data_IF_817725104238
#
_entry.id   IF_817725104238
#
_cell.length_a   1.000
_cell.length_b   1.000
_cell.length_c   1.000
_cell.angle_alpha   90.00
_cell.angle_beta   90.00
_cell.angle_gamma   90.00
#
_symmetry.space_group_name_H-M   'P 1'
#
loop_
_entity.id
_entity.type
_entity.pdbx_description
1 polymer ?
#
# COMPACT_ATOMS: atom_id res chain seq x y z
N UNK A 1 -14.82 13.67 71.91
CA UNK A 1 -14.04 14.82 70.84
C UNK A 1 -14.17 15.56 69.50
N UNK A 2 -14.17 16.70 69.72
CA UNK A 2 -14.76 17.58 68.63
C UNK A 2 -13.21 18.25 67.84
N UNK A 3 -13.02 17.52 67.12
CA UNK A 3 -11.49 18.28 66.32
C UNK A 3 -11.97 19.39 65.63
N UNK A 4 -10.93 20.11 65.20
CA UNK A 4 -10.98 21.47 64.87
C UNK A 4 -11.23 21.71 63.49
N UNK A 5 -12.69 21.87 62.92
CA UNK A 5 -12.75 22.34 61.65
C UNK A 5 -12.13 22.95 60.72
N UNK A 6 -11.10 22.55 60.56
CA UNK A 6 -9.97 23.05 59.47
C UNK A 6 -10.80 23.25 58.15
N UNK A 7 -10.71 24.94 58.20
CA UNK A 7 -11.37 25.21 56.71
C UNK A 7 -10.09 24.78 56.06
N UNK A 8 -10.11 24.02 54.72
CA UNK A 8 -9.84 23.36 53.86
C UNK A 8 -9.76 24.75 52.54
N UNK A 9 -9.09 25.64 53.16
CA UNK A 9 -8.62 26.27 51.28
C UNK A 9 -7.74 26.09 50.03
N UNK A 10 -8.44 25.83 49.37
CA UNK A 10 -7.93 25.46 48.04
C UNK A 10 -7.78 26.27 47.09
N UNK A 11 -6.41 26.68 46.21
CA UNK A 11 -6.08 27.31 45.46
C UNK A 11 -6.10 26.78 44.20
N UNK A 12 -6.98 27.39 43.21
CA UNK A 12 -6.87 27.16 41.82
C UNK A 12 -6.18 28.19 40.99
N UNK A 13 -5.36 27.69 40.65
CA UNK A 13 -4.29 28.38 39.45
C UNK A 13 -4.88 27.93 38.22
N UNK A 14 -5.09 28.91 37.33
CA UNK A 14 -5.91 28.87 35.99
C UNK A 14 -4.36 29.53 35.04
N UNK A 15 -4.00 28.51 34.42
CA UNK A 15 -3.08 29.38 33.47
C UNK A 15 -3.54 29.42 31.72
N UNK A 16 -3.83 30.21 31.29
CA UNK A 16 -4.33 30.25 29.86
C UNK A 16 -3.40 30.02 28.96
N UNK A 17 -2.68 29.34 28.00
CA UNK A 17 -1.89 29.23 26.74
C UNK A 17 -2.97 29.68 25.68
N UNK A 18 -2.12 30.80 24.72
CA UNK A 18 -3.13 31.36 23.74
C UNK A 18 -2.82 30.06 22.41
N UNK A 19 -4.05 29.88 21.99
CA UNK A 19 -3.64 28.87 20.77
C UNK A 19 -2.74 29.58 19.77
N UNK A 20 -2.18 28.68 19.30
CA UNK A 20 -1.16 29.33 18.19
C UNK A 20 -2.60 29.32 16.72
N UNK A 21 -2.08 30.28 15.78
CA UNK A 21 -2.76 30.27 14.79
C UNK A 21 -2.50 28.99 13.66
N UNK A 22 -3.36 28.49 12.79
CA UNK A 22 -3.20 27.76 11.89
C UNK A 22 -2.29 28.19 10.72
N UNK A 23 -1.53 28.47 10.03
CA UNK A 23 -0.38 28.80 9.19
C UNK A 23 -0.36 27.83 7.52
N UNK A 24 -0.73 26.22 8.41
CA UNK A 24 -0.99 25.18 7.28
C UNK A 24 -2.30 24.54 7.04
N UNK A 25 -2.63 24.72 5.90
CA UNK A 25 -3.79 24.31 5.21
C UNK A 25 -3.55 23.22 4.48
N UNK A 26 -4.43 22.37 4.70
CA UNK A 26 -4.66 21.30 3.21
C UNK A 26 -5.98 21.46 2.49
N UNK A 27 -6.28 21.58 1.37
CA UNK A 27 -7.83 21.66 0.81
C UNK A 27 -8.09 19.77 0.11
N UNK A 28 -9.02 19.45 0.49
CA UNK A 28 -8.99 18.09 -0.32
C UNK A 28 -10.28 18.44 -1.34
N UNK A 29 -9.99 17.49 -2.02
CA UNK A 29 -10.85 17.47 -3.58
C UNK A 29 -11.60 16.01 -3.02
N UNK A 30 -13.18 16.47 -3.76
CA UNK A 30 -13.67 15.54 -3.68
C UNK A 30 -13.00 14.42 -5.25
N UNK A 31 -13.09 12.80 -4.84
CA UNK A 31 -12.36 12.05 -5.98
C UNK A 31 -11.28 12.34 -5.99
N UNK A 32 -10.58 12.22 -5.11
CA UNK A 32 -8.85 12.32 -4.90
C UNK A 32 -8.65 11.32 -3.59
N UNK A 33 -7.44 10.65 -3.31
CA UNK A 33 -6.89 10.39 -2.38
C UNK A 33 -6.87 11.37 -1.41
N UNK A 34 -6.87 11.07 0.47
CA UNK A 34 -7.01 11.86 0.97
C UNK A 34 -5.50 12.27 2.07
N UNK A 35 -5.27 12.92 2.42
CA UNK A 35 -4.20 13.40 3.10
C UNK A 35 -3.98 12.60 4.21
N UNK A 36 -2.49 12.79 4.82
CA UNK A 36 -1.89 12.21 5.66
C UNK A 36 -0.92 12.56 6.15
N UNK A 37 -0.76 13.13 7.39
CA UNK A 37 0.31 13.57 8.05
C UNK A 37 0.52 13.61 9.42
N UNK A 38 2.35 13.46 10.26
CA UNK A 38 2.57 13.11 10.83
C UNK A 38 2.36 13.82 11.96
N UNK A 39 2.27 13.23 13.29
CA UNK A 39 1.17 13.49 14.91
C UNK A 39 2.54 14.58 14.65
N UNK A 40 4.06 14.39 14.62
CA UNK A 40 5.22 15.15 15.06
C UNK A 40 4.75 16.47 14.70
N UNK A 41 4.34 16.37 13.29
CA UNK A 41 4.92 17.77 12.31
C UNK A 41 3.32 19.23 12.59
N UNK A 42 2.26 18.34 13.62
CA UNK A 42 1.48 19.37 13.95
C UNK A 42 1.32 19.20 15.70
N UNK A 43 2.41 19.61 15.94
CA UNK A 43 3.14 19.83 17.35
C UNK A 43 2.93 21.12 17.95
N UNK A 44 2.37 21.77 18.38
CA UNK A 44 1.99 23.31 18.43
C UNK A 44 2.46 24.38 17.55
N UNK A 45 1.80 23.38 16.07
CA UNK A 45 1.64 24.03 14.65
C UNK A 45 0.28 23.42 13.96
N UNK A 46 -1.13 23.84 14.56
CA UNK A 46 -1.92 23.33 13.71
C UNK A 46 -1.95 23.38 12.60
N UNK A 47 -2.85 22.35 11.87
CA UNK A 47 -3.08 22.04 10.64
C UNK A 47 -4.94 22.04 10.68
N UNK A 48 -5.18 22.96 9.02
CA UNK A 48 -6.60 23.20 8.64
C UNK A 48 -7.06 21.88 8.01
N UNK A 49 -7.58 20.96 7.97
CA UNK A 49 -8.19 20.75 6.36
C UNK A 49 -9.36 21.10 6.29
N UNK A 50 -9.60 21.49 4.80
CA UNK A 50 -10.78 22.18 4.52
C UNK A 50 -11.31 21.41 2.75
N UNK A 51 -12.83 20.27 2.99
CA UNK A 51 -13.13 20.12 1.62
C UNK A 51 -13.68 20.92 0.33
N UNK A 52 -12.85 21.33 -0.51
CA UNK A 52 -13.11 22.23 -1.56
C UNK A 52 -14.66 22.26 -1.95
N UNK A 53 -15.03 20.96 -1.88
CA UNK A 53 -16.35 21.12 -2.89
C UNK A 53 -17.66 21.85 -1.84
N UNK A 54 -18.70 22.42 -2.56
CA UNK A 54 -19.94 22.81 -1.58
C UNK A 54 -20.49 21.36 -1.25
N UNK A 55 -21.05 20.77 0.07
CA UNK A 55 -21.63 20.30 0.55
C UNK A 55 -20.53 18.71 1.01
N UNK A 56 -19.42 18.79 0.46
CA UNK A 56 -18.37 17.77 0.93
C UNK A 56 -17.93 18.29 2.68
N UNK A 57 -17.69 16.99 3.14
CA UNK A 57 -17.35 17.28 4.26
C UNK A 57 -16.14 16.26 4.37
N UNK A 58 -14.77 17.04 5.54
CA UNK A 58 -13.59 16.63 5.73
C UNK A 58 -13.79 14.95 6.81
N UNK A 59 -13.39 13.89 6.44
CA UNK A 59 -13.40 12.65 7.44
C UNK A 59 -12.29 12.34 7.98
N UNK A 60 -11.92 13.37 9.38
CA UNK A 60 -10.74 12.66 10.02
C UNK A 60 -10.86 11.62 10.93
N UNK A 61 -9.65 10.74 10.66
CA UNK A 61 -9.22 9.89 11.80
C UNK A 61 -8.00 9.51 12.18
N UNK A 62 -7.63 9.32 13.02
CA UNK A 62 -6.41 8.37 13.79
C UNK A 62 -6.00 7.32 12.79
N UNK A 63 -4.49 6.92 12.34
CA UNK A 63 -3.81 6.41 11.57
C UNK A 63 -2.61 5.63 12.72
N UNK A 64 -3.49 5.46 13.50
CA UNK A 64 -2.85 4.82 14.86
C UNK A 64 -1.71 3.48 14.92
N UNK A 65 -0.01 3.47 15.29
CA UNK A 65 0.58 2.99 14.87
C UNK A 65 0.86 1.80 15.85
N UNK A 66 -0.08 1.55 16.50
CA UNK A 66 0.25 0.36 17.77
C UNK A 66 1.45 0.84 19.17
N UNK A 67 1.93 1.90 19.09
CA UNK A 67 2.47 2.41 19.72
C UNK A 67 2.29 2.30 21.00
N UNK A 68 2.64 1.90 22.48
CA UNK A 68 1.46 1.93 23.69
C UNK A 68 2.06 3.18 23.75
N UNK A 69 2.51 4.07 24.02
CA UNK A 69 3.32 5.57 24.22
C UNK A 69 2.60 6.57 23.36
N UNK A 70 2.09 6.25 22.28
CA UNK A 70 0.92 7.21 21.25
C UNK A 70 0.02 7.40 22.23
N UNK A 71 -0.62 8.61 22.80
CA UNK A 71 -1.36 8.88 23.49
C UNK A 71 -2.00 10.70 23.29
N UNK A 72 -3.17 10.63 22.68
CA UNK A 72 -3.64 11.12 21.66
C UNK A 72 -4.63 12.20 22.85
N UNK A 73 -4.31 12.18 23.92
CA UNK A 73 -5.02 13.37 24.65
C UNK A 73 -4.63 14.61 24.98
N UNK A 74 -3.61 14.99 23.63
CA UNK A 74 -3.16 16.24 23.81
C UNK A 74 -3.15 17.02 22.61
N UNK A 75 -4.16 15.81 21.72
CA UNK A 75 -4.83 16.16 20.41
C UNK A 75 -5.83 17.14 20.15
N UNK A 76 -6.47 17.70 20.39
CA UNK A 76 -7.72 18.73 20.28
C UNK A 76 -7.87 18.88 18.82
N UNK A 77 -9.43 19.14 18.54
CA UNK A 77 -10.33 18.55 17.52
C UNK A 77 -10.79 20.30 17.24
N UNK A 78 -10.49 20.95 16.69
CA UNK A 78 -11.87 22.21 16.49
C UNK A 78 -12.36 22.20 15.66
N UNK A 79 -13.51 22.28 15.31
CA UNK A 79 -14.83 22.24 14.27
C UNK A 79 -14.50 23.82 13.86
N UNK A 80 -13.92 23.58 12.96
CA UNK A 80 -13.72 25.12 11.62
C UNK A 80 -12.27 24.52 11.17
N UNK A 81 -12.21 26.28 10.89
CA UNK A 81 -11.11 26.62 9.65
C UNK A 81 -10.00 26.93 10.53
N UNK A 82 -9.85 27.31 12.12
CA UNK A 82 -8.97 27.75 13.18
C UNK A 82 -8.92 27.16 14.74
N UNK A 83 -8.00 27.58 15.01
CA UNK A 83 -8.29 27.16 16.84
C UNK A 83 -9.04 28.15 16.94
N UNK A 84 -9.68 29.28 16.96
CA UNK A 84 -10.86 30.11 17.36
C UNK A 84 -12.03 29.74 17.14
N UNK A 85 -11.89 28.53 16.74
CA UNK A 85 -13.24 27.56 16.39
C UNK A 85 -13.73 26.63 17.57
N UNK A 86 -14.90 26.38 17.90
CA UNK A 86 -14.88 25.36 19.12
C UNK A 86 -14.15 24.23 19.40
N UNK A 87 -13.60 24.05 20.54
CA UNK A 87 -12.98 22.24 20.61
C UNK A 87 -14.28 21.58 20.73
N UNK A 88 -14.14 20.70 20.23
CA UNK A 88 -15.58 19.52 20.35
C UNK A 88 -15.08 18.16 20.93
N UNK A 89 -13.47 18.04 20.90
CA UNK A 89 -13.39 16.70 20.86
C UNK A 89 -11.64 16.75 21.22
N UNK A 90 -10.90 15.64 21.27
CA UNK A 90 -10.27 14.89 21.15
C UNK A 90 -9.96 14.21 20.67
N UNK A 91 -8.95 13.90 19.82
CA UNK A 91 -8.48 12.63 18.71
C UNK A 91 -8.38 11.10 19.11
N UNK A 92 -8.29 11.09 20.49
CA UNK A 92 -8.62 9.66 21.04
C UNK A 92 -9.74 9.16 21.20
N UNK A 93 -11.27 9.76 21.00
CA UNK A 93 -12.30 9.59 20.72
C UNK A 93 -12.69 9.19 19.58
N UNK A 94 -11.70 9.50 18.86
CA UNK A 94 -11.69 9.08 17.03
C UNK A 94 -10.82 7.96 16.19
N UNK A 95 -10.69 7.23 17.33
CA UNK A 95 -9.70 6.06 17.07
C UNK A 95 -10.12 4.96 15.64
N UNK A 96 -11.62 4.80 15.90
CA UNK A 96 -12.34 3.36 15.29
C UNK A 96 -13.61 4.46 14.26
N UNK A 97 -14.29 5.83 14.95
CA UNK A 97 -15.06 6.52 13.99
C UNK A 97 -14.55 7.79 13.54
N UNK A 98 -14.87 8.49 12.24
CA UNK A 98 -13.82 9.49 11.66
C UNK A 98 -14.69 10.79 12.60
N UNK A 99 -13.85 11.83 12.84
CA UNK A 99 -14.57 13.10 13.36
C UNK A 99 -14.90 13.48 11.87
N UNK A 100 -16.55 13.65 11.73
CA UNK A 100 -16.77 14.78 10.89
C UNK A 100 -17.24 16.05 11.23
N UNK A 101 -16.51 17.47 10.69
CA UNK A 101 -17.49 18.75 11.03
C UNK A 101 -18.45 19.32 10.55
N UNK A 102 -19.35 20.12 11.31
CA UNK A 102 -20.49 20.49 10.91
C UNK A 102 -20.35 21.21 9.61
N UNK A 103 -18.85 22.08 9.76
CA UNK A 103 -19.12 22.72 8.44
C UNK A 103 -18.21 21.62 7.30
N UNK A 104 -17.14 22.33 6.53
CA UNK A 104 -16.39 22.23 5.54
C UNK A 104 -15.22 21.73 5.91
N UNK A 105 -14.83 22.49 7.08
CA UNK A 105 -13.26 22.64 7.40
C UNK A 105 -13.08 21.90 9.34
N UNK A 106 -11.70 21.46 9.41
CA UNK A 106 -11.91 21.08 10.71
C UNK A 106 -10.17 21.08 10.92
N UNK A 107 -9.89 22.14 12.42
CA UNK A 107 -8.27 22.09 12.33
C UNK A 107 -8.27 21.79 13.66
N UNK A 108 -6.90 20.96 13.23
CA UNK A 108 -6.26 20.37 14.39
C UNK A 108 -4.89 20.53 14.80
N UNK A 109 -4.72 20.30 16.66
CA UNK A 109 -3.23 20.62 17.07
C UNK A 109 -2.66 19.66 17.88
N UNK A 110 -1.31 18.75 17.75
CA UNK A 110 -1.22 18.46 19.14
C UNK A 110 0.19 19.24 19.61
N UNK A 111 -0.48 19.33 21.46
CA UNK A 111 -0.06 20.40 22.26
C UNK A 111 1.06 19.39 22.98
N UNK A 112 1.88 18.59 23.03
CA UNK A 112 2.47 17.65 23.35
C UNK A 112 3.57 16.70 22.15
N UNK A 113 4.94 16.39 22.70
CA UNK A 113 5.40 15.23 22.13
C UNK A 113 5.06 13.71 22.04
N UNK A 114 3.73 13.45 22.78
CA UNK A 114 3.73 12.03 23.37
C UNK A 114 3.68 10.86 22.24
N UNK A 115 2.84 11.51 20.72
CA UNK A 115 2.93 11.08 19.77
C UNK A 115 3.77 10.76 18.51
N UNK A 116 4.39 9.92 18.70
CA UNK A 116 5.86 9.85 17.79
C UNK A 116 5.48 9.20 16.52
N UNK A 117 5.00 8.12 16.23
CA UNK A 117 4.45 7.16 15.16
C UNK A 117 3.16 7.14 14.50
N UNK A 118 2.58 7.63 15.16
CA UNK A 118 0.83 7.82 14.20
C UNK A 118 0.67 8.91 13.47
N UNK A 119 -0.25 8.82 12.24
CA UNK A 119 0.06 9.86 11.92
C UNK A 119 -2.02 10.20 12.03
N UNK A 120 -2.59 11.42 11.57
CA UNK A 120 -3.74 12.05 11.02
C UNK A 120 -3.68 11.87 9.61
N UNK A 121 -5.28 11.10 9.81
CA UNK A 121 -5.50 10.63 7.79
C UNK A 121 -6.80 11.67 7.66
N UNK A 122 -7.19 12.67 6.54
CA UNK A 122 -8.15 13.06 6.30
C UNK A 122 -8.88 12.74 4.74
N UNK A 123 -9.81 12.90 5.02
CA UNK A 123 -10.34 12.02 3.53
C UNK A 123 -11.79 13.09 3.41
N UNK A 124 -12.35 12.94 1.87
CA UNK A 124 -13.70 13.33 1.79
C UNK A 124 -14.53 12.77 2.50
N UNK A 125 -15.66 12.97 2.90
CA UNK A 125 -16.56 12.16 3.80
C UNK A 125 -17.32 10.74 2.46
N UNK A 126 -17.69 11.61 1.15
CA UNK A 126 -18.50 10.97 0.56
C UNK A 126 -17.27 9.77 0.06
N UNK A 127 -16.03 9.99 -0.53
CA UNK A 127 -14.96 8.85 -0.94
C UNK A 127 -14.60 7.58 0.04
N UNK A 128 -15.26 8.28 1.68
CA UNK A 128 -15.08 6.86 2.05
C UNK A 128 -16.74 6.27 2.63
N UNK A 129 -17.74 6.92 1.73
CA UNK A 129 -18.90 6.56 2.56
C UNK A 129 -19.80 5.53 2.36
N UNK A 130 -19.08 4.71 1.41
CA UNK A 130 -19.62 3.02 1.15
C UNK A 130 -19.33 2.26 1.99
N UNK A 131 -18.08 2.77 2.91
CA UNK A 131 -17.86 1.32 3.34
C UNK A 131 -18.36 1.71 5.00
N UNK A 132 -18.90 0.67 6.07
CA UNK A 132 -19.62 0.49 6.72
C UNK A 132 -18.80 0.72 7.96
N UNK A 133 -17.17 0.59 8.17
CA UNK A 133 -15.90 0.95 8.55
C UNK A 133 -15.27 1.48 7.85
N UNK A 134 -14.20 2.37 8.20
CA UNK A 134 -13.11 3.27 7.93
C UNK A 134 -12.13 3.44 8.67
N UNK A 135 -10.57 2.74 8.58
CA UNK A 135 -9.86 2.78 9.45
C UNK A 135 -8.54 3.02 8.66
N UNK A 136 -7.56 3.54 9.62
CA UNK A 136 -6.06 3.50 9.19
C UNK A 136 -5.24 3.57 10.54
N UNK A 137 -4.01 2.72 9.91
CA UNK A 137 -2.92 2.30 10.89
C UNK A 137 -1.56 2.17 10.33
N UNK A 138 -0.17 2.91 11.03
CA UNK A 138 0.62 3.27 10.39
C UNK A 138 1.66 1.87 10.95
N UNK A 139 2.55 1.25 10.02
CA UNK A 139 3.46 0.27 10.12
C UNK A 139 4.60 1.04 10.40
N UNK A 140 4.88 0.86 11.86
CA UNK A 140 6.35 0.97 11.87
C UNK A 140 7.69 0.23 11.91
N UNK A 141 7.16 -0.96 11.74
CA UNK A 141 8.33 -2.14 11.52
C UNK A 141 7.71 -2.90 11.02
N UNK A 142 6.44 -3.97 11.69
CA UNK A 142 5.67 -4.68 11.33
C UNK A 142 4.16 -3.99 11.72
N UNK A 143 2.90 -4.69 10.68
CA UNK A 143 1.56 -4.98 11.07
C UNK A 143 1.30 -6.03 11.30
N UNK A 144 0.52 -6.75 12.16
CA UNK A 144 0.12 -7.80 12.00
C UNK A 144 -1.43 -7.60 13.01
N UNK A 145 -2.36 -8.23 12.10
CA UNK A 145 -3.63 -8.03 12.56
C UNK A 145 -4.74 -8.94 12.28
N UNK A 146 -5.94 -9.15 12.95
CA UNK A 146 -7.03 -9.65 11.99
C UNK A 146 -7.77 -8.80 11.77
N UNK A 147 -9.00 -8.64 10.64
CA UNK A 147 -9.26 -7.54 9.78
C UNK A 147 -10.69 -8.70 9.49
N UNK A 148 -11.68 -8.21 10.08
CA UNK A 148 -13.15 -8.71 10.16
C UNK A 148 -13.97 -7.81 9.53
N UNK A 149 -14.94 -8.12 8.63
CA UNK A 149 -16.19 -7.57 8.02
C UNK A 149 -16.97 -8.65 7.31
N UNK A 150 -17.57 -9.64 8.33
CA UNK A 150 -17.96 -10.54 8.38
C UNK A 150 -19.82 -9.26 7.87
N UNK A 151 -20.61 -9.67 6.50
CA UNK A 151 -21.77 -9.16 6.54
C UNK A 151 -21.69 -7.70 5.84
N UNK A 152 -20.69 -6.68 5.75
CA UNK A 152 -19.95 -6.10 5.35
C UNK A 152 -19.17 -5.22 4.48
N UNK A 153 -18.70 -4.30 4.06
CA UNK A 153 -17.81 -3.96 3.37
C UNK A 153 -16.60 -2.73 4.32
N UNK A 154 -15.64 -3.18 4.61
CA UNK A 154 -14.83 -2.01 5.14
C UNK A 154 -13.73 -2.23 4.74
N UNK A 155 -12.69 -1.07 4.90
CA UNK A 155 -11.77 -0.28 4.31
C UNK A 155 -10.59 0.24 5.44
N UNK A 156 -9.14 -0.18 4.77
CA UNK A 156 -8.11 -0.32 6.11
C UNK A 156 -7.34 0.29 4.86
N UNK A 157 -6.86 1.72 5.18
CA UNK A 157 -5.52 2.43 4.78
C UNK A 157 -4.46 1.68 5.79
N UNK A 158 -3.29 1.53 4.72
CA UNK A 158 -1.91 1.48 5.98
C UNK A 158 -0.85 2.43 5.27
N UNK A 159 -0.09 3.01 6.33
CA UNK A 159 0.75 3.91 6.09
C UNK A 159 2.15 3.42 6.48
N UNK A 160 3.13 3.55 5.71
CA UNK A 160 4.45 3.63 6.06
C UNK A 160 5.27 4.16 6.93
N UNK A 161 5.59 4.34 8.52
CA UNK A 161 6.15 5.28 8.68
C UNK A 161 7.88 5.43 8.13
N UNK A 162 8.22 6.59 7.80
CA UNK A 162 8.96 6.99 7.17
C UNK A 162 9.56 6.38 6.12
N UNK A 163 8.76 5.66 5.29
CA UNK A 163 9.17 4.67 3.85
C UNK A 163 7.96 5.04 2.93
N UNK A 164 9.06 5.14 1.50
CA UNK A 164 7.99 4.75 0.39
C UNK A 164 7.94 3.47 0.01
N UNK A 165 7.41 2.52 0.87
CA UNK A 165 7.47 1.09 0.24
C UNK A 165 6.48 0.16 1.43
N UNK A 166 5.43 -0.60 1.33
CA UNK A 166 4.81 -1.67 1.97
C UNK A 166 4.77 -2.99 1.49
N UNK A 167 5.29 -4.07 2.70
CA UNK A 167 4.95 -5.35 1.89
C UNK A 167 3.93 -6.01 2.41
N UNK A 168 3.02 -6.79 2.00
CA UNK A 168 2.34 -7.87 2.46
C UNK A 168 3.17 -9.01 2.37
N UNK A 169 3.50 -9.83 3.74
CA UNK A 169 4.20 -10.76 4.05
C UNK A 169 3.72 -12.12 4.45
N UNK A 170 2.47 -11.83 4.56
CA UNK A 170 1.57 -12.81 4.97
C UNK A 170 -0.10 -12.52 4.81
N UNK A 171 -1.12 -13.14 4.25
CA UNK A 171 -1.94 -13.40 3.98
C UNK A 171 -2.67 -14.64 4.50
N UNK A 172 -4.28 -14.62 5.32
CA UNK A 172 -4.83 -16.38 5.10
C UNK A 172 -6.02 -15.58 5.44
N UNK A 173 -7.13 -16.01 4.77
CA UNK A 173 -8.24 -16.19 4.83
C UNK A 173 -8.94 -17.08 6.07
N UNK A 174 -9.76 -16.27 6.96
CA UNK A 174 -10.12 -17.37 8.21
C UNK A 174 -11.20 -17.84 7.91
N UNK A 175 -11.13 -19.44 7.71
CA UNK A 175 -13.00 -19.78 7.83
C UNK A 175 -13.82 -20.03 7.09
N UNK A 176 -14.48 -18.74 6.37
CA UNK A 176 -15.40 -18.31 5.74
C UNK A 176 -14.93 -19.27 4.00
N UNK A 177 -15.66 -20.18 4.03
CA UNK A 177 -15.84 -20.29 2.51
C UNK A 177 -16.97 -20.00 2.03
N UNK A 178 -17.04 -18.83 1.76
CA UNK A 178 -17.76 -17.83 1.25
C UNK A 178 -17.21 -17.08 0.26
N UNK A 179 -18.09 -17.85 -1.17
CA UNK A 179 -17.55 -17.21 -2.69
C UNK A 179 -17.62 -15.53 -2.95
N UNK A 180 -18.34 -15.08 -1.80
CA UNK A 180 -18.19 -13.54 -1.49
C UNK A 180 -17.39 -12.84 -0.95
N UNK A 181 -16.12 -13.70 -0.56
CA UNK A 181 -15.32 -13.01 0.44
C UNK A 181 -13.86 -12.65 -0.89
N UNK A 182 -13.75 -10.89 -0.33
CA UNK A 182 -12.97 -10.68 -1.85
C UNK A 182 -11.97 -9.98 -0.89
N UNK A 183 -10.29 -10.05 -0.67
CA UNK A 183 -10.08 -8.88 -0.72
C UNK A 183 -9.30 -7.87 -1.44
N UNK A 184 -9.72 -6.64 -1.65
CA UNK A 184 -8.90 -5.74 -2.64
C UNK A 184 -8.19 -4.91 -2.02
N UNK A 185 -7.03 -4.95 -3.38
CA UNK A 185 -5.78 -3.66 -2.48
C UNK A 185 -5.88 -2.76 -3.56
N UNK A 186 -6.28 -1.37 -3.44
CA UNK A 186 -6.29 -0.40 -4.22
C UNK A 186 -4.95 0.68 -3.74
N UNK A 187 -4.71 1.66 -4.55
CA UNK A 187 -4.03 2.82 -4.03
C UNK A 187 -4.18 3.77 -3.17
N UNK A 188 -3.77 4.33 -2.77
CA UNK A 188 -4.02 5.47 -1.59
C UNK A 188 -5.13 5.24 -0.83
N UNK A 189 -5.66 6.07 -0.34
CA UNK A 189 -6.96 6.09 0.36
C UNK A 189 -8.03 5.25 -0.47
N UNK A 190 -9.14 5.46 -0.13
CA UNK A 190 -10.52 5.47 -0.63
C UNK A 190 -10.69 6.22 -1.66
N UNK A 191 -10.92 6.59 -2.60
CA UNK A 191 -11.43 7.20 -3.93
C UNK A 191 -11.49 6.76 -4.98
N UNK A 192 -12.78 7.54 -5.99
CA UNK A 192 -12.98 6.52 -7.80
C UNK A 192 -11.47 7.26 -8.25
N UNK A 193 -10.19 7.58 -8.06
CA UNK A 193 -9.25 7.74 -8.75
C UNK A 193 -7.90 6.60 -8.52
N UNK A 194 -8.50 5.84 -7.24
CA UNK A 194 -7.95 5.12 -6.69
C UNK A 194 -7.74 3.87 -7.52
N UNK A 195 -6.34 3.30 -8.10
CA UNK A 195 -6.34 2.17 -8.84
C UNK A 195 -6.16 0.26 -8.16
N UNK A 196 -6.57 -0.11 -8.55
CA UNK A 196 -7.00 -1.72 -8.17
C UNK A 196 -5.76 -2.01 -8.50
N UNK A 197 -4.90 -2.45 -7.28
CA UNK A 197 -3.87 -2.86 -7.75
C UNK A 197 -3.98 -4.57 -7.51
N UNK A 198 -4.66 -5.38 -6.66
CA UNK A 198 -4.48 -6.39 -6.71
C UNK A 198 -5.92 -6.75 -5.39
N UNK A 199 -6.41 -8.43 -6.39
CA UNK A 199 -7.72 -9.01 -5.70
C UNK A 199 -7.00 -10.26 -5.16
N UNK A 200 -7.43 -10.74 -3.69
CA UNK A 200 -7.12 -11.94 -2.88
C UNK A 200 -8.61 -12.78 -2.73
N UNK A 201 -8.94 -13.97 -2.92
CA UNK A 201 -10.03 -14.58 -2.60
C UNK A 201 -9.55 -16.09 -1.66
N UNK A 202 -10.38 -16.75 -1.09
CA UNK A 202 -9.95 -17.83 -0.22
C UNK A 202 -9.35 -18.89 -1.49
N UNK A 203 -9.66 -18.48 -2.62
CA UNK A 203 -9.37 -20.04 -3.30
C UNK A 203 -7.50 -19.44 -4.12
N UNK A 204 -7.14 -17.65 -4.11
CA UNK A 204 -5.78 -17.84 -4.13
C UNK A 204 -4.48 -18.60 -3.94
N UNK A 205 -3.92 -18.57 -4.46
CA UNK A 205 -2.38 -19.52 -4.50
C UNK A 205 -2.15 -18.41 -3.55
N UNK A 206 -2.18 -18.61 -1.98
CA UNK A 206 -1.51 -17.37 -1.21
C UNK A 206 -0.20 -17.88 -0.94
N UNK A 207 -0.03 -19.33 -0.46
CA UNK A 207 1.19 -19.86 -0.17
C UNK A 207 2.26 -19.81 -1.01
N UNK A 208 2.29 -19.06 -2.73
CA UNK A 208 3.14 -18.50 -3.04
C UNK A 208 2.94 -17.15 -3.83
N UNK A 209 1.95 -16.32 -3.08
CA UNK A 209 1.76 -15.17 -3.78
C UNK A 209 2.94 -13.72 -2.63
N UNK A 210 3.37 -14.46 -1.65
CA UNK A 210 4.22 -13.40 -0.47
C UNK A 210 5.53 -13.78 -0.61
N UNK A 211 6.25 -12.95 -0.66
CA UNK A 211 6.43 -11.18 0.53
C UNK A 211 5.88 -10.20 -1.19
N UNK A 212 4.93 -9.65 -1.28
CA UNK A 212 4.38 -8.70 -2.79
C UNK A 212 4.28 -7.47 -1.83
N UNK A 213 5.31 -6.20 -2.41
CA UNK A 213 5.63 -5.61 -2.61
C UNK A 213 4.80 -4.26 -2.87
N UNK A 214 4.21 -3.36 -2.34
CA UNK A 214 3.91 -1.91 -3.00
C UNK A 214 4.53 -0.62 -3.00
N UNK A 215 5.31 -0.53 -3.83
CA UNK A 215 6.14 0.84 -3.80
C UNK A 215 5.24 2.16 -4.37
N UNK A 216 4.74 2.62 -2.51
CA UNK A 216 4.05 3.51 -2.49
C UNK A 216 4.20 3.83 -0.88
N UNK A 217 4.29 4.94 -0.06
CA UNK A 217 3.92 4.87 1.67
C UNK A 217 2.64 4.37 1.71
N UNK A 218 1.47 4.45 1.02
CA UNK A 218 0.36 4.34 1.42
C UNK A 218 -0.73 2.99 0.27
N UNK A 219 -1.02 2.19 0.91
CA UNK A 219 -1.99 1.22 0.05
C UNK A 219 -3.44 1.34 0.85
N UNK A 220 -4.53 1.27 0.22
CA UNK A 220 -6.12 0.58 1.34
C UNK A 220 -6.17 -0.69 1.02
N UNK A 221 -6.69 -1.49 2.13
CA UNK A 221 -7.16 -3.13 1.71
C UNK A 221 -8.78 -2.72 2.18
N UNK A 222 -9.24 -3.43 1.14
CA UNK A 222 -10.81 -3.18 0.97
C UNK A 222 -11.21 -4.61 1.25
N UNK A 223 -12.59 -4.74 2.06
CA UNK A 223 -12.87 -6.44 3.02
C UNK A 223 -14.19 -6.30 2.67
N UNK A 224 -14.70 -6.99 1.47
CA UNK A 224 -15.91 -7.90 1.58
C UNK A 224 -16.40 -8.92 2.17
N UNK A 225 -17.42 -8.77 3.02
CA UNK A 225 -17.63 -10.35 3.80
C UNK A 225 -16.67 -11.09 4.50
N UNK A 226 -15.46 -11.04 4.56
CA UNK A 226 -14.40 -11.64 5.12
C UNK A 226 -13.71 -11.29 6.73
N UNK A 227 -13.15 -12.55 6.74
CA UNK A 227 -12.23 -12.91 7.85
C UNK A 227 -10.64 -12.93 7.43
N UNK A 228 -9.59 -11.78 7.60
CA UNK A 228 -8.27 -12.11 7.17
C UNK A 228 -7.38 -12.37 8.21
N UNK A 229 -6.15 -12.65 8.75
CA UNK A 229 -5.26 -12.30 9.09
C UNK A 229 -3.70 -11.89 8.35
N UNK A 230 -3.56 -10.50 8.39
CA UNK A 230 -2.55 -9.91 7.56
C UNK A 230 -1.02 -9.85 7.88
N UNK A 231 -0.31 -9.71 7.50
CA UNK A 231 1.21 -9.26 8.04
C UNK A 231 1.69 -8.14 7.09
N UNK A 232 1.92 -7.07 7.43
CA UNK A 232 2.38 -6.20 6.85
C UNK A 232 4.15 -5.65 7.47
N UNK A 233 5.03 -5.17 6.60
CA UNK A 233 6.25 -4.56 7.17
C UNK A 233 6.42 -3.57 5.68
N UNK A 234 6.95 -2.66 6.64
CA UNK A 234 7.91 -1.17 5.77
C UNK A 234 9.04 -1.72 5.07
N UNK A 235 9.88 -2.63 6.02
CA UNK A 235 11.03 -3.03 5.42
C UNK A 235 11.45 -4.25 4.68
N UNK A 236 12.12 -4.18 3.29
CA UNK A 236 12.26 -4.99 2.40
C UNK A 236 12.31 -6.67 3.20
N UNK A 237 11.56 -8.12 3.12
CA UNK A 237 11.88 -8.56 3.95
C UNK A 237 13.02 -9.34 3.35
N UNK A 238 13.52 -10.21 4.29
CA UNK A 238 15.04 -11.34 4.16
C UNK A 238 14.34 -11.77 2.52
N UNK A 239 15.72 -11.92 2.04
CA UNK A 239 15.65 -12.44 0.66
C UNK A 239 14.51 -12.29 0.02
N UNK A 240 14.00 -11.18 -0.30
CA UNK A 240 12.79 -10.62 -1.08
C UNK A 240 13.28 -10.71 -2.71
N UNK A 241 14.21 -10.71 -3.45
CA UNK A 241 15.20 -10.61 -4.27
C UNK A 241 15.40 -12.30 -5.00
N UNK A 242 15.50 -13.37 -3.88
CA UNK A 242 15.97 -14.39 -3.89
C UNK A 242 15.04 -15.17 -4.38
N UNK A 243 15.41 -15.83 -5.60
CA UNK A 243 14.58 -17.50 -5.78
C UNK A 243 14.62 -18.32 -5.17
N UNK A 244 13.65 -19.05 -4.29
CA UNK A 244 14.21 -20.60 -4.03
C UNK A 244 13.27 -21.30 -4.03
N UNK A 245 12.30 -21.06 -4.33
CA UNK A 245 10.70 -21.82 -3.86
C UNK A 245 9.98 -21.15 -5.40
N UNK A 246 8.83 -21.65 -5.74
CA UNK A 246 7.76 -20.98 -6.70
C UNK A 246 7.07 -19.93 -5.90
N UNK A 247 7.14 -19.24 -6.92
CA UNK A 247 6.52 -17.36 -6.28
C UNK A 247 6.34 -17.27 -7.28
N UNK A 248 4.74 -16.62 -6.99
CA UNK A 248 3.68 -15.69 -8.14
C UNK A 248 4.07 -13.80 -7.77
N UNK A 249 4.14 -13.23 -8.25
CA UNK A 249 3.86 -11.69 -7.60
C UNK A 249 3.81 -10.54 -8.43
N UNK A 250 3.87 -9.84 -8.48
CA UNK A 250 3.07 -8.25 -9.49
C UNK A 250 4.79 -7.45 -8.68
N UNK A 251 4.79 -6.77 -10.05
CA UNK A 251 5.53 -5.37 -10.18
C UNK A 251 5.17 -4.85 -10.33
N UNK A 252 5.39 -3.47 -9.68
CA UNK A 252 4.56 -1.73 -10.54
C UNK A 252 5.81 -0.74 -10.19
N UNK A 253 5.45 0.08 -11.12
CA UNK A 253 6.26 1.57 -10.96
C UNK A 253 5.50 1.88 -10.01
N UNK A 254 6.15 3.29 -9.21
CA UNK A 254 5.51 3.97 -7.98
C UNK A 254 4.42 4.53 -8.74
N UNK A 255 4.83 5.19 -9.71
CA UNK A 255 3.80 6.14 -10.90
C UNK A 255 2.19 5.32 -10.57
N UNK A 256 2.52 4.32 -10.33
CA UNK A 256 0.94 2.62 -10.92
C UNK A 256 0.37 3.12 -9.99
N UNK A 257 0.85 3.46 -8.59
CA UNK A 257 0.01 3.49 -7.44
C UNK A 257 -0.18 5.05 -7.01
N UNK A 258 0.69 6.19 -7.36
CA UNK A 258 0.25 7.32 -6.84
C UNK A 258 1.49 8.03 -8.56
N UNK A 259 -0.05 8.94 -9.28
CA UNK A 259 0.30 9.55 -10.38
C UNK A 259 1.78 10.59 -10.28
N UNK A 260 1.93 10.64 -9.23
CA UNK A 260 2.93 12.01 -8.85
C UNK A 260 4.40 11.43 -8.78
N UNK A 261 4.57 10.38 -8.27
CA UNK A 261 5.90 9.44 -7.94
C UNK A 261 6.28 8.87 -9.71
N UNK A 262 7.73 9.15 -9.23
CA UNK A 262 8.32 8.43 -10.68
C UNK A 262 7.98 7.52 -11.32
N UNK A 263 7.84 7.45 -12.58
CA UNK A 263 7.61 5.90 -12.98
C UNK A 263 8.73 4.91 -13.09
N UNK A 264 9.94 4.99 -12.50
CA UNK A 264 11.06 4.26 -12.58
C UNK A 264 11.14 3.18 -11.73
N UNK A 265 11.29 2.00 -12.68
CA UNK A 265 11.65 0.43 -11.76
C UNK A 265 12.91 -0.14 -12.13
N UNK A 266 13.59 -0.62 -11.15
CA UNK A 266 14.51 -1.89 -11.71
C UNK A 266 14.27 -2.62 -10.53
N UNK A 267 13.44 -4.16 -10.85
CA UNK A 267 13.38 -5.04 -10.43
C UNK A 267 14.29 -6.24 -10.33
N UNK A 268 15.00 -7.05 -9.78
CA UNK A 268 15.88 -8.04 -10.03
C UNK A 268 15.68 -8.61 -8.97
N UNK A 269 14.82 -10.15 -9.58
CA UNK A 269 15.07 -11.53 -9.02
C UNK A 269 16.38 -12.17 -9.32
N UNK A 270 16.98 -12.93 -8.27
CA UNK A 270 18.59 -13.66 -8.42
C UNK A 270 18.24 -14.96 -8.11
N UNK A 271 19.14 -16.33 -8.79
CA UNK A 271 18.71 -17.71 -7.98
C UNK A 271 19.95 -18.34 -8.27
N UNK A 272 20.51 -18.91 -7.12
CA UNK A 272 21.46 -19.98 -7.68
C UNK A 272 21.64 -21.08 -8.55
N UNK A 273 20.43 -21.24 -9.09
CA UNK A 273 20.25 -22.57 -9.76
C UNK A 273 19.07 -22.21 -10.74
N UNK A 274 19.25 -22.76 -11.95
CA UNK A 274 18.72 -22.61 -13.03
C UNK A 274 17.05 -22.56 -13.03
N UNK A 275 16.46 -21.42 -13.13
CA UNK A 275 14.76 -21.44 -12.81
C UNK A 275 14.31 -21.43 -14.44
N UNK A 276 12.29 -21.68 -14.45
CA UNK A 276 12.02 -21.22 -15.54
C UNK A 276 11.21 -19.86 -14.75
N UNK A 277 11.45 -18.50 -15.55
CA UNK A 277 10.97 -17.06 -15.38
C UNK A 277 10.06 -17.52 -16.59
N UNK A 278 8.63 -16.48 -15.67
CA UNK A 278 7.96 -16.53 -16.91
C UNK A 278 7.07 -15.01 -16.31
N UNK A 279 6.98 -14.27 -17.78
CA UNK A 279 6.11 -12.80 -16.97
C UNK A 279 5.47 -12.47 -18.13
N UNK A 280 4.33 -11.58 -17.35
CA UNK A 280 2.52 -11.32 -18.16
C UNK A 280 2.60 -9.84 -17.91
N UNK A 281 2.82 -8.70 -19.03
CA UNK A 281 2.46 -7.47 -18.85
C UNK A 281 1.33 -7.25 -19.09
N UNK A 282 0.45 -7.21 -17.69
CA UNK A 282 -0.80 -6.64 -16.90
C UNK A 282 -1.52 -5.66 -17.76
N UNK A 283 -0.56 -4.75 -17.49
CA UNK A 283 -0.49 -3.46 -18.44
C UNK A 283 0.61 -2.54 -18.22
N UNK A 284 0.61 -1.91 -19.57
CA UNK A 284 1.74 -0.99 -18.94
C UNK A 284 1.69 0.25 -20.43
N UNK A 285 1.84 2.00 -19.93
CA UNK A 285 1.55 3.17 -20.52
C UNK A 285 3.22 3.62 -20.42
N UNK A 286 3.12 4.21 -21.75
CA UNK A 286 4.53 4.94 -21.70
C UNK A 286 4.25 6.19 -22.59
N UNK A 287 4.96 7.22 -21.66
CA UNK A 287 5.35 8.59 -22.18
C UNK A 287 6.37 8.54 -22.81
N UNK A 288 6.43 10.07 -23.72
CA UNK A 288 7.98 10.21 -24.11
C UNK A 288 9.13 9.25 -24.05
N UNK A 289 9.14 8.80 -25.03
CA UNK A 289 10.10 7.07 -25.34
C UNK A 289 10.96 6.34 -24.44
N UNK A 290 9.63 6.01 -23.17
CA UNK A 290 9.80 5.16 -22.00
C UNK A 290 9.97 3.91 -22.61
N UNK A 291 10.51 2.80 -22.11
CA UNK A 291 10.70 1.22 -22.35
C UNK A 291 10.72 0.75 -21.36
N UNK A 292 9.90 -0.13 -21.27
CA UNK A 292 9.91 -1.81 -19.98
C UNK A 292 10.71 -2.68 -21.32
N UNK A 293 11.46 -2.79 -20.33
CA UNK A 293 12.58 -3.84 -20.88
C UNK A 293 12.15 -5.19 -19.79
N UNK A 294 12.47 -6.20 -20.01
CA UNK A 294 12.19 -7.83 -19.24
C UNK A 294 13.46 -8.50 -19.81
N UNK A 295 14.46 -8.90 -18.87
CA UNK A 295 15.24 -9.55 -19.29
C UNK A 295 15.80 -10.88 -18.66
N UNK A 296 16.04 -12.24 -19.43
CA UNK A 296 16.24 -13.26 -18.55
C UNK A 296 17.63 -13.57 -18.77
N UNK A 297 18.52 -13.44 -17.51
CA UNK A 297 20.18 -13.72 -17.49
C UNK A 297 20.32 -15.02 -17.10
N UNK A 298 21.12 -15.57 -17.85
CA UNK A 298 22.40 -16.79 -16.84
C UNK A 298 23.23 -16.33 -15.98
N UNK A 299 23.91 -17.59 -15.37
CA UNK A 299 24.71 -17.34 -14.63
C UNK A 299 25.94 -16.20 -14.89
N UNK A 300 26.65 -16.51 -16.49
CA UNK A 300 27.45 -15.67 -16.51
C UNK A 300 27.17 -14.15 -17.13
N UNK A 301 25.71 -13.51 -16.74
CA UNK A 301 25.27 -12.26 -17.15
C UNK A 301 24.86 -12.26 -18.46
N UNK A 302 24.71 -13.27 -19.33
CA UNK A 302 24.46 -13.31 -20.52
C UNK A 302 22.99 -13.68 -20.86
N UNK A 303 22.56 -12.73 -21.58
CA UNK A 303 20.27 -12.06 -21.65
C UNK A 303 20.50 -13.67 -22.37
N UNK A 304 19.37 -14.28 -22.04
CA UNK A 304 18.56 -16.05 -21.91
C UNK A 304 17.76 -15.11 -22.83
N UNK A 305 17.03 -14.30 -22.72
CA UNK A 305 15.40 -14.04 -23.32
C UNK A 305 15.44 -12.14 -23.01
N UNK A 306 15.50 -11.61 -23.74
CA UNK A 306 14.90 -9.90 -24.02
C UNK A 306 13.59 -9.87 -24.52
N UNK A 307 12.59 -9.14 -23.81
CA UNK A 307 11.37 -8.36 -24.50
C UNK A 307 11.57 -7.01 -24.01
N UNK A 308 11.28 -6.28 -25.23
CA UNK A 308 11.19 -5.06 -25.20
C UNK A 308 9.54 -4.40 -25.29
N UNK A 309 8.85 -3.50 -24.70
CA UNK A 309 7.90 -2.39 -24.92
C UNK A 309 7.94 -1.45 -24.50
N UNK A 310 7.77 -0.84 -26.03
CA UNK A 310 8.08 0.66 -25.99
C UNK A 310 6.56 1.53 -26.58
N UNK A 311 5.47 0.68 -26.44
CA UNK A 311 4.31 1.41 -26.23
C UNK A 311 3.05 1.03 -25.29
N UNK A 312 1.81 1.16 -25.28
CA UNK A 312 1.02 1.54 -24.35
C UNK A 312 0.49 -0.06 -24.99
N UNK A 313 0.27 -1.21 -23.46
CA UNK A 313 0.32 -2.68 -24.09
C UNK A 313 -1.04 -3.51 -23.14
N UNK A 314 -1.41 -4.25 -22.92
CA UNK A 314 -2.05 -4.77 -22.14
C UNK A 314 -2.39 -6.32 -22.73
N UNK A 315 -1.59 -7.06 -21.80
CA UNK A 315 -1.50 -8.72 -22.33
C UNK A 315 -0.42 -8.82 -23.07
N UNK A 316 0.48 -9.65 -23.19
CA UNK A 316 1.76 -10.36 -23.49
C UNK A 316 2.52 -10.92 -22.63
N UNK A 317 3.29 -12.08 -22.66
CA UNK A 317 3.86 -12.82 -21.92
C UNK A 317 5.64 -12.96 -22.43
N UNK A 318 6.26 -13.00 -21.44
CA UNK A 318 7.74 -12.92 -22.31
C UNK A 318 8.43 -14.52 -21.28
N UNK A 319 8.94 -15.39 -21.90
CA UNK A 319 9.61 -16.62 -20.61
C UNK A 319 10.83 -16.42 -20.83
N UNK A 320 11.90 -17.34 -20.19
CA UNK A 320 13.20 -17.65 -20.37
C UNK A 320 13.49 -18.59 -18.81
N UNK A 321 14.75 -19.33 -19.86
CA UNK A 321 15.37 -20.38 -18.73
C UNK A 321 16.52 -19.34 -18.62
N UNK A 322 17.14 -19.02 -16.90
CA UNK A 322 18.30 -18.44 -16.20
C UNK A 322 18.48 -18.71 -15.16
N UNK A 323 19.32 -17.68 -14.68
CA UNK A 323 19.70 -17.48 -13.29
C UNK A 323 19.00 -16.25 -12.24
N UNK A 324 18.41 -15.57 -13.40
CA UNK A 324 17.96 -14.14 -13.11
C UNK A 324 16.89 -13.30 -13.86
N UNK A 325 16.12 -12.67 -13.12
CA UNK A 325 15.14 -12.00 -14.05
C UNK A 325 15.29 -10.80 -13.62
N UNK A 326 15.44 -9.51 -14.87
CA UNK A 326 15.47 -8.32 -14.51
C UNK A 326 14.36 -7.60 -15.28
N UNK A 327 13.84 -6.58 -14.23
CA UNK A 327 12.24 -5.89 -15.30
C UNK A 327 12.80 -4.39 -14.70
N UNK A 328 13.05 -4.15 -15.52
CA UNK A 328 13.11 -2.40 -15.86
C UNK A 328 12.41 -1.28 -16.78
N UNK A 329 12.17 -0.38 -15.74
CA UNK A 329 11.18 0.74 -16.56
C UNK A 329 11.39 2.01 -16.72
N UNK A 330 11.93 2.04 -17.71
CA UNK A 330 13.21 3.33 -17.85
C UNK A 330 12.82 4.40 -18.57
N UNK A 331 13.27 5.98 -18.81
CA UNK A 331 12.85 7.20 -19.81
C UNK A 331 12.89 7.83 -19.04
N UNK A 332 13.28 9.31 -19.44
CA UNK A 332 13.52 10.41 -19.01
C UNK A 332 11.75 10.96 -19.14
N UNK A 333 11.72 11.76 -17.74
CA UNK A 333 10.20 12.02 -17.68
C UNK A 333 8.81 11.70 -17.89
N UNK A 334 7.91 11.39 -17.14
CA UNK A 334 6.97 10.77 -17.82
C UNK A 334 5.91 10.18 -16.70
N UNK A 335 4.59 10.51 -17.21
CA UNK A 335 3.08 9.60 -15.89
C UNK A 335 3.24 8.42 -16.61
N UNK A 336 4.75 7.63 -16.78
CA UNK A 336 4.46 5.99 -17.84
C UNK A 336 3.85 5.36 -16.51
N UNK A 337 3.65 4.40 -16.59
CA UNK A 337 3.01 3.25 -15.42
C UNK A 337 3.43 1.59 -16.29
N UNK A 338 3.50 0.87 -14.94
CA UNK A 338 3.78 -0.61 -15.37
C UNK A 338 2.75 -1.69 -14.67
N UNK A 339 2.20 -2.34 -14.63
CA UNK A 339 1.80 -3.77 -13.32
C UNK A 339 2.03 -4.78 -14.56
N UNK A 340 3.47 -5.60 -14.12
CA UNK A 340 3.86 -6.83 -14.41
C UNK A 340 3.56 -7.68 -13.50
N UNK A 341 3.04 -8.97 -13.70
CA UNK A 341 2.81 -10.35 -13.06
C UNK A 341 3.97 -11.09 -13.61
N UNK A 342 4.96 -12.00 -12.59
CA UNK A 342 5.79 -12.58 -12.39
C UNK A 342 5.86 -13.99 -12.09
N UNK A 343 6.29 -14.80 -12.23
CA UNK A 343 5.99 -16.74 -12.41
C UNK A 343 7.30 -17.14 -12.12
N UNK A 344 7.65 -17.87 -11.43
CA UNK A 344 8.96 -18.99 -11.66
C UNK A 344 9.38 -19.73 -10.57
N UNK A 345 9.54 -20.80 -11.36
CA UNK A 345 9.42 -22.59 -10.91
C UNK A 345 10.92 -23.44 -10.77
N UNK A 346 10.66 -24.21 -10.36
CA UNK A 346 11.93 -25.08 -10.68
C UNK A 346 11.73 -26.07 -12.24
N UNK A 347 12.71 -26.37 -13.15
CA UNK A 347 12.55 -27.34 -13.56
C UNK A 347 13.25 -28.54 -13.21
N UNK A 348 11.86 -28.83 -12.57
CA UNK A 348 11.91 -30.70 -12.80
C UNK A 348 11.88 -31.64 -14.13
N UNK A 349 13.37 -31.27 -14.59
CA UNK A 349 13.77 -32.60 -15.28
C UNK A 349 13.82 -33.45 -14.44
N UNK A 350 12.27 -34.55 -14.27
CA UNK A 350 12.52 -35.80 -14.19
C UNK A 350 12.80 -36.54 -15.13
N UNK A 351 14.41 -36.73 -15.64
CA UNK A 351 14.99 -37.60 -16.44
C UNK A 351 15.91 -38.16 -16.08
N UNK A 352 15.09 -39.15 -15.22
CA UNK A 352 15.63 -40.94 -14.56
C UNK A 352 15.92 -41.56 -15.64
N UNK A 353 17.35 -41.23 -16.20
CA UNK A 353 18.17 -42.63 -16.67
C UNK A 353 17.56 -42.89 -18.38
N UNK A 354 17.68 -41.72 -19.05
CA UNK A 354 17.82 -41.81 -20.31
C UNK A 354 19.50 -40.67 -20.94
N UNK A 355 20.08 -41.54 -21.68
CA UNK A 355 21.45 -41.07 -21.90
C UNK A 355 20.56 -39.90 -23.15
N UNK A 356 20.14 -38.53 -23.30
CA UNK A 356 19.78 -38.06 -24.41
C UNK A 356 20.96 -37.43 -25.19
N UNK A 357 21.03 -37.68 -26.51
CA UNK A 357 22.36 -37.37 -27.31
C UNK A 357 21.85 -35.70 -27.29
N UNK A 358 23.16 -34.60 -27.25
CA UNK A 358 23.00 -33.30 -27.31
C UNK A 358 21.92 -32.64 -28.62
N UNK A 359 21.53 -33.66 -29.73
CA UNK A 359 20.87 -33.07 -30.55
C UNK A 359 19.16 -32.97 -30.02
N UNK A 360 18.84 -33.79 -28.77
CA UNK A 360 17.52 -33.78 -28.58
C UNK A 360 17.04 -32.70 -27.83
N UNK A 361 18.37 -32.39 -27.10
CA UNK A 361 17.71 -30.72 -26.35
C UNK A 361 17.81 -29.90 -27.17
N UNK A 362 18.57 -29.53 -28.25
CA UNK A 362 18.15 -28.80 -29.20
C UNK A 362 16.82 -29.09 -29.93
N UNK A 363 16.46 -30.26 -29.91
CA UNK A 363 14.82 -30.50 -30.98
C UNK A 363 13.84 -29.84 -29.66
N UNK A 364 14.43 -30.11 -28.09
CA UNK A 364 13.53 -29.65 -27.85
C UNK A 364 13.20 -28.16 -27.49
N UNK A 365 14.58 -27.62 -27.67
CA UNK A 365 14.55 -25.92 -27.70
C UNK A 365 14.08 -25.45 -28.91
N UNK A 366 13.92 -26.26 -29.91
CA UNK A 366 13.51 -25.90 -31.19
C UNK A 366 12.08 -25.97 -31.11
N UNK A 367 11.30 -27.25 -30.54
CA UNK A 367 9.57 -27.41 -30.45
C UNK A 367 9.09 -26.38 -29.41
N UNK A 368 9.69 -26.20 -28.12
CA UNK A 368 9.45 -25.13 -27.83
C UNK A 368 9.53 -23.56 -27.99
N UNK A 369 10.38 -23.59 -28.39
CA UNK A 369 11.27 -22.19 -29.63
C UNK A 369 9.75 -22.32 -30.67
N UNK A 370 9.62 -22.71 -31.88
CA UNK A 370 7.86 -23.48 -32.84
C UNK A 370 6.88 -23.40 -32.43
N UNK A 371 6.43 -23.90 -30.47
CA UNK A 371 5.13 -23.47 -30.03
C UNK A 371 5.05 -22.22 -29.69
N UNK A 372 6.32 -21.46 -29.30
CA UNK A 372 5.98 -19.88 -29.07
C UNK A 372 5.70 -18.91 -30.29
N UNK A 373 6.37 -19.51 -31.14
CA UNK A 373 6.06 -18.75 -32.47
C UNK A 373 4.82 -18.48 -33.11
N UNK A 374 4.32 -19.19 -32.56
CA UNK A 374 2.58 -19.50 -33.15
C UNK A 374 1.43 -18.74 -32.71
N UNK A 375 2.33 -17.76 -32.34
CA UNK A 375 1.07 -16.51 -31.48
C UNK A 375 1.53 -14.88 -31.83
N UNK A 376 2.00 -15.30 -33.02
CA UNK A 376 2.46 -13.45 -33.14
C UNK A 376 1.60 -13.40 -34.88
N UNK A 377 0.42 -12.86 -34.86
CA UNK A 377 -0.38 -12.10 -35.84
C UNK A 377 -1.50 -11.44 -35.59
N UNK A 378 -1.64 -10.43 -34.81
CA UNK A 378 -2.50 -9.43 -35.29
C UNK A 378 -2.60 -8.16 -34.25
#
# INVERSE_FOLDING_TARGET
MTGPQGRSKALLVFQWLKMPKSTWTETLHKNQSGTNVDCMEIQQNPITFTAAENGEKVALNIAHSGYILDKFDSYFIFDGPDTSSPVVGRMNSHVVVPFIPSNQSVTIIGLTKQVVYSNIIANIKSNIGAYRKYQAAVVIDQYGGQLDSINQTIAVTFIAKDANQLYITYLKFNEIENEKCEMRIISGTPSPISNLLLIYTPSSPLNISFPQQFPASQFTAELSDCSVYMVITKNTPVNFNMVTDERIGYVFTPSFLDSQQTPFLNFTLNSNETRHFSTTVESVKVYNKQILAINVMNSKGISTMSAVVTGNETGGSAEGIGNSVNINFSGMTGQGQAKIRFNHWFLLFYLHSFSFDENFLNLLQIILNRYLHSYNYK
#
